data_IF_199226354652
#
_entry.id   IF_199226354652
#
_cell.length_a   1.000
_cell.length_b   1.000
_cell.length_c   1.000
_cell.angle_alpha   90.00
_cell.angle_beta   90.00
_cell.angle_gamma   90.00
#
_symmetry.space_group_name_H-M   'P 1'
#
loop_
_entity.id
_entity.type
_entity.pdbx_description
1 polymer ?
#
# COMPACT_ATOMS: atom_id res chain seq x y z
N UNK A 1 31.49 16.22 -98.37
CA UNK A 1 31.29 16.59 -100.17
C UNK A 1 31.55 18.10 -99.81
N UNK A 2 32.64 17.86 -101.06
CA UNK A 2 33.44 19.73 -101.23
C UNK A 2 32.53 20.23 -102.63
N UNK A 3 31.67 20.68 -102.16
CA UNK A 3 30.76 21.70 -102.99
C UNK A 3 30.78 22.84 -102.92
N UNK A 4 30.53 23.18 -101.29
CA UNK A 4 30.42 24.78 -100.98
C UNK A 4 30.91 25.82 -101.79
N UNK A 5 32.53 25.54 -102.43
CA UNK A 5 33.28 26.33 -102.91
C UNK A 5 32.82 26.90 -104.38
N UNK A 6 32.60 25.52 -104.81
CA UNK A 6 31.98 25.78 -106.27
C UNK A 6 30.49 26.56 -106.49
N UNK A 7 29.77 26.03 -105.86
CA UNK A 7 28.43 26.37 -105.58
C UNK A 7 28.31 27.62 -105.55
N UNK A 8 29.25 28.61 -104.12
CA UNK A 8 29.48 29.33 -103.68
C UNK A 8 30.09 30.45 -104.94
N UNK A 9 30.79 30.19 -105.46
CA UNK A 9 31.20 30.99 -106.90
C UNK A 9 30.03 31.02 -108.13
N UNK A 10 29.87 29.93 -108.55
CA UNK A 10 28.53 30.23 -109.09
C UNK A 10 27.43 30.72 -108.89
N UNK A 11 27.20 30.91 -107.70
CA UNK A 11 26.08 31.80 -106.75
C UNK A 11 26.41 33.31 -107.27
N UNK A 12 28.00 33.34 -106.92
CA UNK A 12 28.47 35.13 -107.13
C UNK A 12 28.78 35.54 -107.95
N UNK A 13 28.56 34.86 -109.20
CA UNK A 13 28.64 35.25 -110.41
C UNK A 13 27.12 35.49 -110.71
N UNK A 14 25.98 34.46 -110.43
CA UNK A 14 25.20 34.49 -111.33
C UNK A 14 24.05 35.76 -110.78
N UNK A 15 24.55 35.87 -109.09
CA UNK A 15 23.92 37.17 -108.26
C UNK A 15 24.73 38.72 -109.22
N UNK A 16 26.07 38.63 -109.68
CA UNK A 16 26.60 39.66 -110.13
C UNK A 16 26.12 39.78 -111.70
N UNK A 17 25.78 39.41 -112.05
CA UNK A 17 25.28 39.41 -113.37
C UNK A 17 23.78 39.65 -113.29
N UNK A 18 23.05 39.75 -112.28
CA UNK A 18 21.56 39.85 -111.75
C UNK A 18 21.26 41.31 -111.33
N UNK A 19 22.54 41.48 -109.87
CA UNK A 19 22.05 42.33 -109.05
C UNK A 19 23.04 43.12 -109.10
N UNK A 20 24.16 43.00 -109.79
CA UNK A 20 25.35 44.16 -110.01
C UNK A 20 26.42 43.66 -108.80
N UNK A 21 27.48 44.10 -108.74
CA UNK A 21 28.73 43.91 -107.91
C UNK A 21 28.96 44.15 -106.56
N UNK A 22 28.22 45.08 -106.23
CA UNK A 22 27.87 45.66 -104.89
C UNK A 22 26.87 44.70 -104.12
N UNK A 23 25.86 44.48 -104.29
CA UNK A 23 24.46 43.81 -104.07
C UNK A 23 25.21 42.62 -103.87
N UNK A 24 25.42 41.95 -104.65
CA UNK A 24 26.50 40.22 -104.92
C UNK A 24 27.64 40.44 -103.70
N UNK A 25 28.35 40.90 -103.73
CA UNK A 25 29.59 41.04 -102.86
C UNK A 25 28.99 41.60 -101.40
N UNK A 26 28.03 42.29 -101.21
CA UNK A 26 27.01 42.13 -100.16
C UNK A 26 25.98 41.02 -99.47
N UNK A 27 25.28 40.46 -100.19
CA UNK A 27 24.73 39.20 -100.02
C UNK A 27 25.50 38.02 -99.67
N UNK A 28 26.98 37.40 -100.42
CA UNK A 28 27.84 36.99 -100.33
C UNK A 28 28.87 36.93 -99.25
N UNK A 29 28.76 38.25 -99.16
CA UNK A 29 29.23 38.69 -97.51
C UNK A 29 28.48 38.26 -96.10
N UNK A 30 27.07 38.10 -96.52
CA UNK A 30 25.93 37.95 -95.25
C UNK A 30 25.75 36.21 -95.39
N UNK A 31 26.22 35.67 -96.84
CA UNK A 31 26.48 34.12 -96.56
C UNK A 31 27.07 33.87 -95.84
N UNK A 32 27.26 33.05 -94.77
CA UNK A 32 28.01 32.34 -94.05
C UNK A 32 28.67 31.36 -94.68
N UNK A 33 30.17 31.85 -94.07
CA UNK A 33 31.85 31.36 -94.11
C UNK A 33 32.00 30.32 -93.91
N UNK A 34 31.33 29.01 -94.42
CA UNK A 34 31.33 27.89 -94.10
C UNK A 34 31.93 26.93 -92.47
N UNK A 35 30.90 27.64 -91.79
CA UNK A 35 31.70 27.48 -89.91
C UNK A 35 30.46 27.35 -89.11
N UNK A 36 29.78 27.04 -89.90
CA UNK A 36 27.82 27.17 -89.09
C UNK A 36 27.91 25.14 -88.62
N UNK A 37 28.78 24.41 -89.20
CA UNK A 37 29.21 23.13 -88.97
C UNK A 37 30.00 22.90 -87.81
N UNK A 38 30.17 23.71 -87.10
CA UNK A 38 30.88 24.39 -85.83
C UNK A 38 30.33 24.96 -84.52
N UNK A 39 28.61 25.25 -84.86
CA UNK A 39 28.12 26.04 -83.78
C UNK A 39 27.63 25.36 -83.54
N UNK A 40 27.58 23.51 -83.68
CA UNK A 40 27.52 22.30 -82.27
C UNK A 40 27.99 21.13 -83.61
N UNK A 41 28.96 21.23 -83.89
CA UNK A 41 29.68 19.37 -83.90
C UNK A 41 28.70 18.46 -83.18
N UNK A 42 28.18 17.53 -83.87
CA UNK A 42 27.12 16.47 -83.22
C UNK A 42 28.28 15.87 -82.15
N UNK A 43 29.19 15.96 -82.60
CA UNK A 43 30.77 15.46 -81.48
C UNK A 43 30.67 16.50 -80.09
N UNK A 44 30.24 17.70 -79.96
CA UNK A 44 30.45 18.20 -78.69
C UNK A 44 29.21 17.85 -78.23
N UNK A 45 28.21 17.81 -78.69
CA UNK A 45 26.99 17.47 -78.34
C UNK A 45 26.65 16.12 -78.05
N UNK A 46 27.89 15.23 -78.44
CA UNK A 46 27.81 14.11 -77.61
C UNK A 46 28.24 13.91 -76.53
N UNK A 47 29.56 14.43 -76.63
CA UNK A 47 30.51 14.91 -75.11
C UNK A 47 29.71 15.44 -74.37
N UNK A 48 29.52 16.48 -74.27
CA UNK A 48 28.46 16.77 -73.43
C UNK A 48 27.46 15.90 -72.81
N UNK A 49 26.52 15.40 -73.12
CA UNK A 49 26.26 14.39 -73.25
C UNK A 49 26.35 13.25 -72.37
N UNK A 50 27.60 12.61 -72.86
CA UNK A 50 28.15 11.67 -72.12
C UNK A 50 28.65 11.83 -71.12
N UNK A 51 29.28 13.56 -70.78
CA UNK A 51 29.88 14.14 -69.22
C UNK A 51 28.60 14.39 -68.28
N UNK A 52 27.65 14.57 -68.93
CA UNK A 52 25.99 15.03 -68.26
C UNK A 52 25.72 13.64 -67.54
N UNK A 53 25.79 12.42 -68.73
CA UNK A 53 25.31 10.80 -67.94
C UNK A 53 26.39 10.51 -66.68
N UNK A 54 27.85 10.38 -67.04
CA UNK A 54 28.61 10.65 -66.37
C UNK A 54 28.56 11.10 -64.81
N UNK A 55 28.18 12.59 -65.26
CA UNK A 55 27.41 13.07 -63.64
C UNK A 55 26.22 12.72 -63.11
N UNK A 56 25.24 11.97 -63.74
CA UNK A 56 24.44 11.83 -63.32
C UNK A 56 24.24 10.37 -62.61
N UNK A 57 25.48 9.40 -63.01
CA UNK A 57 25.58 8.26 -62.79
C UNK A 57 26.46 8.16 -60.90
N UNK A 58 27.40 8.80 -60.86
CA UNK A 58 27.92 9.43 -60.03
C UNK A 58 27.15 10.29 -59.07
N UNK A 59 26.18 10.65 -59.24
CA UNK A 59 25.23 11.46 -58.53
C UNK A 59 24.24 10.23 -57.83
N UNK A 60 23.52 9.74 -58.85
CA UNK A 60 23.06 8.14 -58.61
C UNK A 60 23.67 7.30 -57.60
N UNK A 61 25.09 7.55 -58.03
CA UNK A 61 26.05 6.37 -57.01
C UNK A 61 25.98 7.34 -55.37
N UNK A 62 26.46 8.47 -55.38
CA UNK A 62 26.12 8.92 -54.25
C UNK A 62 25.49 9.41 -53.12
N UNK A 63 24.06 9.24 -54.38
CA UNK A 63 22.62 9.00 -53.38
C UNK A 63 22.54 7.63 -52.49
N UNK A 64 22.70 6.76 -53.50
CA UNK A 64 22.44 5.02 -53.28
C UNK A 64 23.35 5.02 -51.67
N UNK A 65 24.53 5.44 -51.63
CA UNK A 65 25.55 5.29 -50.62
C UNK A 65 25.11 5.85 -49.36
N UNK A 66 24.35 7.19 -49.43
CA UNK A 66 23.80 8.22 -48.49
C UNK A 66 22.66 7.24 -47.92
N UNK A 67 21.60 6.55 -48.98
CA UNK A 67 20.55 5.79 -48.42
C UNK A 67 21.09 4.71 -47.70
N UNK A 68 22.06 4.08 -48.01
CA UNK A 68 22.75 2.92 -47.33
C UNK A 68 23.39 2.97 -46.11
N UNK A 69 23.61 4.46 -45.80
CA UNK A 69 24.61 4.67 -44.50
C UNK A 69 23.07 5.11 -43.58
N UNK A 70 22.34 6.01 -43.66
CA UNK A 70 21.11 6.73 -43.33
C UNK A 70 20.03 5.17 -42.70
N UNK A 71 19.76 3.84 -44.21
CA UNK A 71 19.44 2.75 -43.12
C UNK A 71 20.03 2.16 -42.05
N UNK A 72 21.53 2.20 -42.22
CA UNK A 72 22.25 1.33 -41.41
C UNK A 72 22.51 2.18 -40.39
N UNK A 73 22.54 3.35 -40.12
CA UNK A 73 22.27 4.19 -38.62
C UNK A 73 21.15 4.34 -38.43
N UNK A 74 20.20 3.60 -39.08
CA UNK A 74 18.60 3.55 -38.65
C UNK A 74 18.31 2.50 -37.87
N UNK A 75 18.84 1.32 -38.85
CA UNK A 75 19.06 0.19 -37.70
C UNK A 75 19.58 -0.21 -36.87
N UNK A 76 20.85 0.81 -36.55
CA UNK A 76 21.82 0.91 -35.11
C UNK A 76 21.02 1.89 -34.21
N UNK A 77 20.22 2.66 -34.34
CA UNK A 77 19.30 3.33 -33.51
C UNK A 77 18.51 2.73 -33.04
N UNK A 78 17.35 1.90 -33.66
CA UNK A 78 16.45 1.14 -33.35
C UNK A 78 16.80 -0.03 -32.54
N UNK A 79 18.04 -1.16 -33.04
CA UNK A 79 18.47 -1.78 -31.73
C UNK A 79 18.74 -1.10 -31.02
N UNK A 80 19.81 0.15 -30.58
CA UNK A 80 19.82 0.59 -29.15
C UNK A 80 18.92 0.89 -28.91
N UNK A 81 17.59 1.67 -29.25
CA UNK A 81 16.57 1.90 -28.37
C UNK A 81 16.00 0.59 -27.69
N UNK A 82 15.45 -0.38 -28.44
CA UNK A 82 14.92 -1.35 -27.85
C UNK A 82 15.76 -2.23 -27.18
N UNK A 83 17.24 -2.52 -27.08
CA UNK A 83 17.86 -2.70 -25.78
C UNK A 83 17.93 -2.06 -24.85
N UNK A 84 18.00 -0.62 -24.96
CA UNK A 84 17.60 0.23 -23.63
C UNK A 84 16.51 0.07 -22.87
N UNK A 85 15.34 0.00 -24.24
CA UNK A 85 13.46 -0.37 -23.22
C UNK A 85 13.62 -1.81 -22.68
N UNK A 86 14.28 -2.53 -23.09
CA UNK A 86 14.49 -3.96 -22.37
C UNK A 86 15.24 -3.79 -21.24
N UNK A 87 16.06 -3.10 -20.95
CA UNK A 87 17.09 -2.84 -19.93
C UNK A 87 16.24 -2.14 -18.97
N UNK A 88 15.94 -1.18 -19.39
CA UNK A 88 13.83 -0.46 -18.17
C UNK A 88 13.70 -1.22 -17.80
N UNK A 89 12.90 -2.17 -18.52
CA UNK A 89 11.65 -3.24 -18.51
C UNK A 89 12.55 -3.84 -17.55
N UNK A 90 13.73 -4.43 -17.52
CA UNK A 90 14.47 -5.29 -16.74
C UNK A 90 14.68 -4.66 -15.17
N UNK A 91 15.18 -3.69 -15.30
CA UNK A 91 15.36 -3.00 -13.89
C UNK A 91 13.83 -2.61 -13.22
N UNK A 92 12.56 -2.10 -14.04
CA UNK A 92 11.49 -1.94 -13.80
C UNK A 92 11.01 -3.35 -12.81
N UNK A 93 11.38 -3.80 -13.15
CA UNK A 93 10.91 -5.72 -12.94
C UNK A 93 11.30 -6.05 -11.51
N UNK A 94 12.83 -6.10 -11.57
CA UNK A 94 13.63 -5.80 -10.19
C UNK A 94 13.16 -5.02 -8.62
N UNK A 95 13.34 -4.05 -9.22
CA UNK A 95 12.70 -2.77 -8.30
C UNK A 95 10.85 -3.30 -7.99
N UNK A 96 10.51 -3.28 -9.13
CA UNK A 96 8.72 -3.88 -8.48
C UNK A 96 8.78 -5.24 -7.73
N UNK A 97 9.81 -6.11 -7.68
CA UNK A 97 9.83 -7.57 -6.55
C UNK A 97 10.31 -7.14 -5.31
N UNK A 98 11.43 -6.08 -5.77
CA UNK A 98 11.98 -5.73 -4.34
C UNK A 98 11.06 -4.88 -3.38
N UNK A 99 10.20 -4.37 -3.77
CA UNK A 99 9.23 -3.45 -3.31
C UNK A 99 8.20 -4.51 -2.61
N UNK A 100 8.01 -5.34 -3.33
CA UNK A 100 7.15 -6.19 -3.02
C UNK A 100 7.64 -7.25 -1.87
N UNK A 101 8.86 -7.28 -2.06
CA UNK A 101 9.20 -8.26 -0.86
C UNK A 101 9.64 -7.77 0.06
N UNK A 102 9.91 -6.26 0.31
CA UNK A 102 9.62 -5.20 1.36
C UNK A 102 8.38 -4.64 2.22
N UNK A 103 7.61 -5.19 1.33
CA UNK A 103 5.87 -4.61 1.57
C UNK A 103 5.52 -6.03 2.36
N UNK A 104 6.10 -7.12 2.03
CA UNK A 104 6.16 -8.46 2.80
C UNK A 104 6.14 -8.77 3.75
N UNK A 105 7.21 -8.19 3.95
CA UNK A 105 8.69 -7.94 4.87
C UNK A 105 7.87 -7.35 6.01
N UNK A 106 7.27 -6.01 5.75
CA UNK A 106 7.01 -5.44 6.68
C UNK A 106 5.76 -5.90 7.31
N UNK A 107 4.68 -6.23 6.04
CA UNK A 107 3.28 -6.75 6.63
C UNK A 107 3.61 -8.07 7.93
N UNK A 108 4.99 -8.74 7.57
CA UNK A 108 4.80 -10.30 8.70
C UNK A 108 5.40 -9.55 9.88
N UNK A 109 6.37 -8.59 9.68
CA UNK A 109 6.93 -7.84 11.22
C UNK A 109 5.56 -7.52 11.93
N UNK A 110 4.79 -6.43 11.22
CA UNK A 110 3.33 -6.13 12.07
C UNK A 110 2.64 -6.57 12.33
N UNK A 111 2.27 -8.21 11.62
CA UNK A 111 1.35 -9.13 12.41
C UNK A 111 1.87 -9.48 13.72
N UNK A 112 3.84 -9.87 13.57
CA UNK A 112 4.32 -10.64 14.54
C UNK A 112 3.85 -9.59 15.82
N UNK A 113 4.57 -7.77 15.89
CA UNK A 113 4.25 -7.58 16.73
C UNK A 113 2.61 -7.41 17.23
N UNK A 114 1.90 -7.28 16.11
CA UNK A 114 0.12 -7.29 16.93
C UNK A 114 -0.11 -8.08 17.60
N UNK A 115 0.19 -9.48 16.94
CA UNK A 115 0.14 -10.84 17.87
C UNK A 115 0.77 -10.85 19.39
N UNK A 116 2.02 -10.26 19.64
CA UNK A 116 2.17 -9.75 19.99
C UNK A 116 1.65 -9.40 21.77
N UNK A 117 1.20 -8.26 20.98
CA UNK A 117 0.79 -7.28 22.03
C UNK A 117 -1.30 -7.72 22.43
N UNK A 118 -1.45 -8.52 21.39
CA UNK A 118 -2.12 -9.44 21.72
C UNK A 118 -2.40 -10.64 23.15
N UNK A 119 -1.37 -11.20 22.97
CA UNK A 119 -1.01 -12.13 23.88
C UNK A 119 -0.86 -11.33 25.22
N UNK A 120 0.37 -10.40 25.04
CA UNK A 120 0.63 -9.69 26.42
C UNK A 120 -1.00 -8.99 27.30
N UNK A 121 -1.74 -8.17 26.23
CA UNK A 121 -2.74 -8.41 26.63
C UNK A 121 -3.93 -9.45 27.55
N UNK A 122 -3.74 -10.40 26.85
CA UNK A 122 -4.71 -11.82 27.39
C UNK A 122 -3.85 -12.26 28.35
N UNK A 123 -2.59 -12.20 28.84
CA UNK A 123 -2.16 -12.59 29.92
C UNK A 123 -2.01 -11.28 30.80
N UNK A 124 -2.55 -10.16 30.76
CA UNK A 124 -2.94 -8.69 31.96
C UNK A 124 -4.04 -9.28 32.32
N UNK A 125 -4.95 -9.37 31.13
CA UNK A 125 -6.72 -9.31 31.37
C UNK A 125 -6.78 -10.66 32.34
N UNK A 126 -5.85 -11.77 32.44
CA UNK A 126 -6.17 -13.09 32.72
C UNK A 126 -5.72 -13.07 34.35
N UNK A 127 -4.17 -11.80 34.42
CA UNK A 127 -4.00 -11.86 35.89
C UNK A 127 -5.08 -10.94 36.60
N UNK A 128 -5.40 -9.60 36.23
CA UNK A 128 -6.32 -9.05 36.39
C UNK A 128 -7.47 -9.66 36.98
N UNK A 129 -7.64 -10.81 36.66
CA UNK A 129 -9.07 -11.73 37.05
C UNK A 129 -8.75 -12.22 37.82
N UNK A 130 -7.71 -12.92 38.09
CA UNK A 130 -7.07 -14.32 38.45
C UNK A 130 -6.98 -13.17 40.59
N UNK A 131 -6.36 -11.70 40.20
CA UNK A 131 -6.61 -11.06 41.23
C UNK A 131 -7.80 -10.82 41.60
N UNK A 132 -8.88 -10.42 41.22
CA UNK A 132 -10.31 -10.16 41.47
C UNK A 132 -10.60 -11.15 42.18
N UNK A 133 -10.77 -12.45 41.49
CA UNK A 133 -10.97 -13.73 41.99
C UNK A 133 -10.72 -14.13 43.89
N UNK A 134 -9.41 -13.95 43.60
CA UNK A 134 -8.85 -13.96 44.93
C UNK A 134 -9.30 -12.85 45.98
N UNK A 135 -9.59 -11.30 45.62
CA UNK A 135 -9.79 -10.73 46.24
C UNK A 135 -11.85 -10.72 46.85
N UNK A 136 -12.15 -11.72 45.84
CA UNK A 136 -14.10 -11.90 46.00
C UNK A 136 -13.69 -13.25 47.22
N UNK A 137 -12.56 -13.73 47.24
CA UNK A 137 -13.20 -14.81 47.97
C UNK A 137 -12.53 -14.32 49.56
N UNK A 138 -11.30 -13.73 49.30
CA UNK A 138 -11.06 -13.43 51.01
C UNK A 138 -12.41 -12.50 51.33
N UNK A 139 -12.95 -11.62 50.75
CA UNK A 139 -14.06 -11.12 51.39
C UNK A 139 -15.26 -12.20 51.86
N UNK A 140 -15.52 -13.02 51.06
CA UNK A 140 -16.55 -14.16 51.30
C UNK A 140 -16.07 -14.68 52.18
N UNK A 141 -14.81 -14.99 52.63
CA UNK A 141 -14.25 -15.50 53.69
C UNK A 141 -14.39 -14.91 55.15
N UNK A 142 -14.06 -13.45 55.00
CA UNK A 142 -14.52 -12.43 55.97
C UNK A 142 -15.72 -12.27 56.45
N UNK A 143 -16.70 -12.15 55.47
CA UNK A 143 -17.92 -12.09 55.47
C UNK A 143 -19.02 -13.19 56.59
N UNK A 144 -18.29 -14.76 55.84
CA UNK A 144 -18.71 -15.97 56.72
C UNK A 144 -18.33 -15.68 57.73
N UNK A 145 -16.81 -15.72 58.69
CA UNK A 145 -16.46 -15.63 59.48
C UNK A 145 -17.23 -14.32 60.63
N UNK A 146 -17.35 -13.27 59.77
CA UNK A 146 -17.79 -12.23 60.67
C UNK A 146 -19.41 -12.36 61.34
N UNK A 147 -20.29 -13.07 60.24
CA UNK A 147 -21.30 -14.10 60.34
C UNK A 147 -21.48 -14.99 61.09
N UNK A 148 -20.65 -16.15 61.59
CA UNK A 148 -20.18 -16.88 62.20
C UNK A 148 -20.66 -16.36 63.69
N UNK A 149 -19.56 -15.16 64.11
CA UNK A 149 -18.91 -14.74 65.14
C UNK A 149 -19.79 -13.84 66.04
N UNK A 150 -21.23 -13.24 65.03
CA UNK A 150 -22.23 -12.63 65.21
C UNK A 150 -23.80 -13.53 65.41
N UNK A 151 -23.50 -14.38 64.99
CA UNK A 151 -24.48 -15.96 65.30
C UNK A 151 -24.25 -16.35 66.15
N UNK A 152 -23.04 -16.96 67.20
CA UNK A 152 -22.27 -17.41 68.07
C UNK A 152 -22.20 -16.10 69.16
N UNK A 153 -22.25 -15.10 68.81
CA UNK A 153 -22.77 -14.28 70.01
C UNK A 153 -24.07 -13.67 70.27
N UNK A 154 -25.08 -13.91 69.39
CA UNK A 154 -26.28 -13.94 69.99
C UNK A 154 -27.29 -15.28 70.55
N UNK A 155 -26.42 -16.10 70.26
CA UNK A 155 -26.38 -17.81 70.92
C UNK A 155 -26.09 -17.22 72.57
N UNK A 156 -25.29 -16.82 72.66
CA UNK A 156 -24.51 -17.06 74.20
C UNK A 156 -25.69 -15.94 74.92
N UNK A 157 -26.19 -14.49 74.31
CA UNK A 157 -26.80 -13.51 74.33
C UNK A 157 -28.34 -14.22 75.16
N UNK A 158 -28.65 -14.95 74.07
CA UNK A 158 -30.09 -15.58 74.06
C UNK A 158 -30.06 -17.20 75.35
N UNK A 159 -28.94 -17.48 75.56
CA UNK A 159 -28.57 -18.13 76.61
C UNK A 159 -28.60 -17.70 78.29
N UNK A 160 -27.96 -16.71 78.05
CA UNK A 160 -27.59 -15.89 79.16
C UNK A 160 -29.16 -15.11 79.67
N UNK A 161 -30.10 -14.95 78.70
CA UNK A 161 -31.12 -13.98 78.74
C UNK A 161 -32.29 -15.43 79.67
N UNK A 162 -31.94 -16.59 78.86
CA UNK A 162 -32.55 -17.81 79.27
C UNK A 162 -32.48 -18.46 81.13
N UNK A 163 -31.16 -18.59 80.68
CA UNK A 163 -30.47 -18.61 82.07
C UNK A 163 -31.51 -17.65 83.25
N UNK A 164 -31.60 -16.31 83.45
CA UNK A 164 -31.65 -15.14 84.05
C UNK A 164 -32.97 -15.79 84.74
N UNK A 165 -34.16 -15.82 83.23
CA UNK A 165 -35.56 -15.87 83.60
C UNK A 165 -35.48 -17.41 83.80
N UNK A 166 -35.02 -18.43 83.65
CA UNK A 166 -34.92 -19.55 84.56
C UNK A 166 -34.89 -19.21 86.29
N UNK A 167 -33.51 -19.01 86.68
CA UNK A 167 -32.93 -18.18 87.78
C UNK A 167 -34.40 -17.38 88.50
N UNK A 168 -34.99 -16.44 88.03
CA UNK A 168 -36.32 -15.66 88.26
C UNK A 168 -37.45 -16.79 88.99
N UNK A 169 -37.93 -17.33 87.68
CA UNK A 169 -38.58 -18.33 87.67
C UNK A 169 -38.03 -19.03 89.21
N UNK A 170 -37.29 -19.85 89.02
CA UNK A 170 -36.79 -20.68 90.19
C UNK A 170 -37.30 -19.92 91.82
N UNK A 171 -36.65 -18.80 92.04
CA UNK A 171 -36.57 -17.95 93.01
C UNK A 171 -38.14 -17.21 93.70
N UNK A 172 -39.49 -17.20 92.75
CA UNK A 172 -40.20 -17.08 92.62
C UNK A 172 -41.05 -18.28 93.06
N UNK A 173 -40.94 -19.27 92.81
CA UNK A 173 -41.22 -20.83 93.09
C UNK A 173 -40.93 -21.36 94.42
N UNK A 174 -39.51 -20.98 94.75
CA UNK A 174 -38.59 -21.17 96.05
C UNK A 174 -39.79 -20.08 96.99
N UNK A 175 -40.26 -18.51 96.52
CA UNK A 175 -40.80 -18.16 97.97
C UNK A 175 -42.26 -18.56 97.44
N UNK A 176 -42.96 -19.06 96.66
CA UNK A 176 -44.36 -19.69 96.89
C UNK A 176 -44.15 -21.14 98.00
N UNK A 177 -43.02 -21.68 97.28
CA UNK A 177 -42.80 -22.73 98.41
C UNK A 177 -42.44 -22.51 99.59
N UNK A 178 -41.95 -21.26 100.18
CA UNK A 178 -41.35 -20.92 101.55
C UNK A 178 -42.56 -20.21 101.99
N UNK A 179 -43.42 -19.69 101.40
CA UNK A 179 -44.78 -19.32 102.07
C UNK A 179 -45.84 -20.31 101.84
N UNK A 180 -45.78 -21.22 101.70
CA UNK A 180 -46.95 -22.43 101.99
C UNK A 180 -46.07 -23.23 102.90
N UNK A 181 -44.90 -23.11 103.50
CA UNK A 181 -44.25 -23.92 104.28
C UNK A 181 -44.70 -22.82 105.73
N UNK A 182 -44.42 -21.79 105.66
CA UNK A 182 -44.93 -21.13 106.54
C UNK A 182 -45.96 -21.06 106.95
N UNK A 183 -47.18 -20.91 106.19
CA UNK A 183 -48.47 -20.88 106.25
C UNK A 183 -48.93 -22.36 106.77
N UNK A 184 -48.46 -23.40 106.62
CA UNK A 184 -48.57 -25.29 107.44
C UNK A 184 -47.85 -24.78 108.43
N UNK A 185 -46.56 -24.47 108.18
CA UNK A 185 -45.97 -24.43 110.05
C UNK A 185 -47.01 -23.66 110.62
N UNK A 186 -47.30 -22.57 110.55
CA UNK A 186 -48.21 -21.77 111.60
C UNK A 186 -49.82 -22.66 111.77
N UNK A 187 -50.34 -23.57 111.11
CA UNK A 187 -51.18 -23.87 111.12
C UNK A 187 -50.80 -25.17 112.33
N UNK A 188 -49.75 -26.13 111.78
CA UNK A 188 -48.98 -26.96 112.99
C UNK A 188 -49.25 -26.24 114.32
N UNK A 189 -48.62 -24.89 115.00
CA UNK A 189 -47.78 -24.74 115.63
C UNK A 189 -49.02 -24.18 116.30
N UNK A 190 -50.03 -23.36 115.75
CA UNK A 190 -51.44 -22.84 115.83
C UNK A 190 -52.53 -24.03 116.56
N UNK A 191 -52.11 -25.20 115.61
CA UNK A 191 -52.86 -26.32 116.51
C UNK A 191 -52.68 -27.09 117.65
N UNK A 192 -51.11 -27.05 117.81
CA UNK A 192 -50.81 -27.38 119.02
C UNK A 192 -50.91 -26.27 120.40
N UNK A 193 -51.08 -25.00 119.83
CA UNK A 193 -51.24 -24.33 120.81
C UNK A 193 -52.29 -24.45 121.48
N UNK A 194 -53.66 -24.73 120.53
CA UNK A 194 -55.16 -24.55 120.94
C UNK A 194 -55.57 -25.78 121.61
N UNK A 195 -54.70 -27.35 121.25
CA UNK A 195 -54.10 -27.99 122.05
C UNK A 195 -53.93 -28.16 123.53
N UNK A 196 -52.88 -27.36 123.70
CA UNK A 196 -52.27 -27.23 124.66
C UNK A 196 -53.33 -26.24 125.76
N UNK A 197 -53.69 -24.94 125.23
CA UNK A 197 -54.97 -24.44 125.78
C UNK A 197 -55.94 -25.12 126.33
N UNK A 198 -56.63 -25.77 125.75
CA UNK A 198 -57.54 -27.12 126.12
C UNK A 198 -57.31 -28.11 126.97
N UNK A 199 -55.86 -28.33 127.29
CA UNK A 199 -55.71 -29.55 128.23
C UNK A 199 -55.21 -28.78 129.35
N UNK A 200 -55.37 -27.20 129.93
CA UNK A 200 -55.02 -26.55 130.62
C UNK A 200 -55.99 -25.83 130.99
N UNK A 201 -57.06 -26.14 130.76
CA UNK A 201 -58.53 -25.95 131.63
C UNK A 201 -59.50 -27.49 132.33
#
# INVERSE_FOLDING_TARGET
>A
MPSTESERFELHRELKNQLGDFVADSMMNMLPNEGWSDVARTRDIDRVLAESTARFDQFEARIDERFRSFEARMDAKLAHFEEKIDAKFAHYQTRMEDTFAHFQAQMDERFTHFQKQMDDRFEHFQRQMDDRFEHFQKQMDDRFEHFKGAMDANFEHFDAQINVRFSESDRRLGSLAGALWMLGGMSATAFIALFTILATR
#
